data_IF_634147397486
#
_entry.id   IF_634147397486
#
_cell.length_a   1.000
_cell.length_b   1.000
_cell.length_c   1.000
_cell.angle_alpha   90.00
_cell.angle_beta   90.00
_cell.angle_gamma   90.00
#
_symmetry.space_group_name_H-M   'P 1'
#
loop_
_entity.id
_entity.type
_entity.pdbx_description
1 polymer ?
#
# COMPACT_ATOMS: atom_id res chain seq x y z
N UNK A 1 18.55 0.78 -16.88
CA UNK A 1 17.86 1.29 -16.45
C UNK A 1 18.01 1.37 -14.50
N UNK A 2 18.38 2.31 -14.63
CA UNK A 2 18.58 3.15 -12.86
C UNK A 2 17.78 2.02 -11.69
N UNK A 3 18.24 2.07 -10.82
CA UNK A 3 17.42 1.47 -9.61
C UNK A 3 16.46 2.50 -8.91
N UNK A 4 15.22 2.89 -8.67
CA UNK A 4 14.08 3.49 -7.83
C UNK A 4 14.15 3.37 -6.57
N UNK A 5 14.47 2.32 -5.92
CA UNK A 5 13.80 2.10 -4.57
C UNK A 5 15.21 1.98 -3.84
N UNK A 6 16.22 1.11 -4.45
CA UNK A 6 17.62 0.76 -3.82
C UNK A 6 18.76 1.63 -4.25
N UNK A 7 19.25 2.45 -3.59
CA UNK A 7 20.61 2.94 -4.02
C UNK A 7 21.81 1.56 -4.41
N UNK A 8 22.77 2.19 -5.13
CA UNK A 8 23.71 1.26 -5.42
C UNK A 8 25.09 1.03 -4.25
N UNK A 9 25.09 1.43 -3.60
CA UNK A 9 25.56 1.87 -2.45
C UNK A 9 25.59 0.63 -1.31
N UNK A 10 23.84 0.86 -1.43
CA UNK A 10 22.82 0.26 -0.40
C UNK A 10 23.39 -1.41 -0.68
N UNK A 11 22.91 -1.79 -1.86
CA UNK A 11 23.12 -2.87 -2.70
C UNK A 11 24.46 -3.09 -2.58
N UNK A 12 25.18 -2.77 -2.68
CA UNK A 12 26.87 -3.37 -2.72
C UNK A 12 27.00 -3.45 -0.91
N UNK A 13 26.59 -2.43 -0.50
CA UNK A 13 27.02 -3.21 1.18
C UNK A 13 26.02 -4.86 1.60
N UNK A 14 24.92 -4.30 1.30
CA UNK A 14 23.92 -5.55 1.63
C UNK A 14 24.33 -7.03 1.21
N UNK A 15 25.47 -6.95 -0.27
CA UNK A 15 25.48 -8.18 -0.70
C UNK A 15 26.47 -8.81 0.02
N UNK A 16 27.62 -7.97 1.15
CA UNK A 16 28.96 -8.41 1.54
C UNK A 16 29.74 -8.97 0.67
N UNK A 17 29.64 -8.61 -0.16
CA UNK A 17 30.54 -9.12 -1.36
C UNK A 17 32.22 -8.07 -1.61
N UNK A 18 31.73 -7.08 -0.43
CA UNK A 18 32.95 -6.19 -0.83
C UNK A 18 34.28 -6.83 -0.09
N UNK A 19 35.04 -6.35 -0.68
CA UNK A 19 36.71 -6.70 0.35
C UNK A 19 36.42 -8.84 0.34
N UNK A 20 35.60 -9.27 -0.15
CA UNK A 20 35.49 -10.77 -0.53
C UNK A 20 36.68 -11.80 -1.53
N UNK A 21 37.60 -11.83 -1.43
CA UNK A 21 37.91 -12.39 -2.30
C UNK A 21 37.07 -13.61 -3.09
N UNK A 22 37.25 -13.50 -4.66
CA UNK A 22 35.75 -14.35 -5.52
C UNK A 22 35.44 -15.68 -5.34
N UNK A 23 36.50 -16.53 -4.85
CA UNK A 23 36.56 -18.00 -4.76
C UNK A 23 36.02 -18.45 -2.85
N UNK A 24 36.07 -17.01 -2.19
CA UNK A 24 35.45 -17.22 -0.91
C UNK A 24 34.21 -16.63 -1.07
N UNK A 25 33.84 -16.25 -1.92
CA UNK A 25 32.27 -15.44 -2.45
C UNK A 25 31.06 -16.10 -2.24
N UNK A 26 30.50 -15.86 -2.10
CA UNK A 26 29.00 -17.09 -1.85
C UNK A 26 27.88 -16.36 -2.37
N UNK A 27 27.69 -15.90 -4.40
CA UNK A 27 26.32 -15.90 -5.09
C UNK A 27 25.05 -15.82 -4.10
N UNK A 28 24.67 -17.54 -3.55
CA UNK A 28 23.98 -17.90 -2.50
C UNK A 28 23.53 -16.88 -1.87
N UNK A 29 25.15 -16.45 -0.56
CA UNK A 29 24.36 -15.83 0.33
C UNK A 29 23.97 -14.57 0.07
N UNK A 30 24.89 -13.95 -0.89
CA UNK A 30 24.57 -12.45 -1.30
C UNK A 30 23.31 -12.37 -1.82
N UNK A 31 22.82 -12.93 -2.66
CA UNK A 31 21.46 -12.98 -2.67
C UNK A 31 20.33 -12.96 -1.61
N UNK A 32 20.59 -13.98 -0.57
CA UNK A 32 19.77 -14.09 0.53
C UNK A 32 19.70 -12.82 0.89
N UNK A 33 20.79 -11.87 1.62
CA UNK A 33 21.06 -10.63 2.12
C UNK A 33 20.36 -10.00 1.80
N UNK A 34 20.61 -10.03 0.46
CA UNK A 34 19.59 -8.67 -0.73
C UNK A 34 18.44 -8.67 -0.79
N UNK A 35 17.86 -9.89 -0.42
CA UNK A 35 16.18 -9.75 -0.73
C UNK A 35 15.55 -9.48 0.76
N UNK A 36 16.78 -9.01 2.08
CA UNK A 36 16.24 -8.25 3.40
C UNK A 36 16.11 -6.65 3.14
N UNK A 37 16.71 -6.07 2.09
CA UNK A 37 16.04 -4.84 1.72
C UNK A 37 14.61 -5.16 1.00
N UNK A 38 14.17 -4.04 2.01
CA UNK A 38 12.09 -4.05 2.27
C UNK A 38 11.90 -3.63 0.68
N UNK A 39 12.65 -3.42 -0.53
CA UNK A 39 11.97 -2.43 -1.74
C UNK A 39 12.42 -4.02 -2.55
N UNK A 40 13.80 -4.89 -2.32
CA UNK A 40 13.74 -5.56 -3.45
C UNK A 40 12.71 -7.02 -2.95
N UNK A 41 12.43 -7.46 -4.58
CA UNK A 41 11.45 -8.95 -4.64
C UNK A 41 12.09 -9.85 -4.89
N UNK A 42 13.27 -9.56 -5.35
CA UNK A 42 14.44 -10.45 -5.91
C UNK A 42 15.58 -9.97 -6.47
N UNK A 43 16.91 -11.21 -6.17
CA UNK A 43 18.38 -10.75 -6.99
C UNK A 43 18.46 -11.56 -7.49
N UNK A 44 19.65 -11.24 -8.51
CA UNK A 44 20.68 -12.36 -9.18
C UNK A 44 21.91 -12.24 -8.66
N UNK A 45 22.65 -12.74 -8.25
CA UNK A 45 24.08 -12.90 -8.17
C UNK A 45 25.08 -13.54 -8.95
N UNK A 46 26.02 -12.86 -9.67
CA UNK A 46 26.58 -13.76 -10.78
C UNK A 46 27.90 -13.32 -10.53
N UNK A 47 29.17 -14.39 -9.97
CA UNK A 47 30.98 -14.02 -9.35
C UNK A 47 31.34 -14.43 -10.81
N UNK A 48 31.76 -13.04 -11.00
CA UNK A 48 32.98 -13.09 -12.36
C UNK A 48 34.26 -12.86 -11.98
N UNK A 49 34.93 -13.54 -12.52
CA UNK A 49 36.52 -14.03 -12.59
C UNK A 49 37.47 -13.27 -12.97
N UNK A 50 38.00 -12.98 -12.77
CA UNK A 50 39.16 -12.78 -11.34
C UNK A 50 38.85 -12.59 -9.62
N UNK A 51 37.83 -10.89 -10.26
CA UNK A 51 37.77 -10.01 -9.20
C UNK A 51 36.57 -9.48 -9.24
N UNK A 52 35.25 -9.53 -9.76
CA UNK A 52 34.12 -9.10 -9.94
C UNK A 52 32.82 -9.96 -9.40
N UNK A 53 31.72 -8.96 -9.23
CA UNK A 53 30.07 -9.77 -9.16
C UNK A 53 29.74 -8.30 -9.72
N UNK A 54 28.51 -9.45 -10.75
CA UNK A 54 26.94 -8.67 -11.34
C UNK A 54 26.15 -9.49 -10.26
N UNK A 55 25.66 -7.92 -9.94
CA UNK A 55 24.25 -8.04 -9.09
C UNK A 55 23.20 -6.98 -9.32
N UNK A 56 22.09 -8.01 -10.15
CA UNK A 56 20.56 -7.71 -10.35
C UNK A 56 19.95 -7.62 -9.29
N UNK A 57 19.45 -6.40 -9.25
CA UNK A 57 18.07 -6.34 -8.62
C UNK A 57 16.86 -6.49 -9.20
N UNK A 58 14.93 -6.85 -8.49
CA UNK A 58 14.27 -6.77 -9.18
C UNK A 58 13.56 -6.04 -7.91
N UNK A 59 13.77 -4.86 -8.10
CA UNK A 59 12.58 -3.93 -6.86
C UNK A 59 11.33 -3.93 -7.23
N UNK A 60 10.77 -3.88 -5.76
CA UNK A 60 9.14 -3.71 -5.88
C UNK A 60 8.63 -3.12 -6.68
N UNK A 61 7.21 -2.94 -7.37
CA UNK A 61 6.88 -2.18 -7.90
C UNK A 61 5.39 -1.27 -7.14
N UNK A 62 5.50 0.05 -7.14
CA UNK A 62 4.28 0.72 -5.70
C UNK A 62 3.20 0.42 -6.61
N UNK A 63 2.01 -0.23 -5.89
CA UNK A 63 0.69 0.42 -6.40
C UNK A 63 0.02 1.42 -5.45
N UNK A 64 0.76 2.04 -4.30
CA UNK A 64 0.32 2.90 -3.65
C UNK A 64 1.33 3.74 -2.93
N UNK A 65 0.46 4.36 -1.55
CA UNK A 65 1.11 4.99 -0.62
C UNK A 65 0.84 4.71 0.62
N UNK A 66 1.29 4.60 1.50
CA UNK A 66 0.43 4.48 2.57
C UNK A 66 0.85 5.11 4.01
N UNK A 67 0.31 5.92 4.54
CA UNK A 67 0.21 6.92 5.85
C UNK A 67 0.30 6.18 6.93
N UNK A 68 1.13 5.40 7.96
CA UNK A 68 1.40 5.46 8.78
C UNK A 68 0.48 5.88 9.88
N UNK A 69 0.41 5.78 10.88
CA UNK A 69 -0.09 6.69 12.22
C UNK A 69 0.30 7.53 12.67
N UNK A 70 1.93 7.47 12.52
CA UNK A 70 2.85 8.45 12.96
C UNK A 70 3.13 9.27 11.64
N UNK A 71 2.71 9.08 10.71
CA UNK A 71 3.06 10.11 9.55
C UNK A 71 3.86 9.47 8.45
N UNK A 72 4.44 8.69 8.71
CA UNK A 72 5.61 7.77 8.16
C UNK A 72 4.71 7.45 6.79
N UNK A 73 5.31 7.92 5.71
CA UNK A 73 4.68 7.48 4.66
C UNK A 73 5.97 6.52 3.69
N UNK A 74 5.06 5.62 3.01
CA UNK A 74 5.47 4.09 2.56
C UNK A 74 5.19 3.94 1.49
N UNK A 75 5.46 3.61 0.39
CA UNK A 75 5.13 3.11 -0.70
C UNK A 75 4.57 1.46 -0.35
N UNK A 76 3.64 0.81 -1.29
CA UNK A 76 2.92 -0.29 -0.71
C UNK A 76 3.00 -1.08 -2.46
N UNK A 77 2.77 -1.96 -2.29
CA UNK A 77 3.26 -3.45 -3.47
C UNK A 77 1.91 -4.01 -3.46
N UNK A 78 1.51 -4.87 -4.85
CA UNK A 78 0.37 -5.21 -4.66
C UNK A 78 0.34 -6.24 -4.06
N UNK A 79 1.56 -7.22 -2.84
CA UNK A 79 1.03 -7.97 -1.96
C UNK A 79 0.98 -7.26 -0.83
N UNK A 80 1.02 -6.44 -0.71
CA UNK A 80 0.55 -5.74 0.80
C UNK A 80 1.76 -5.35 1.73
N UNK A 81 3.03 -5.09 1.30
CA UNK A 81 4.57 -5.02 1.53
C UNK A 81 4.68 -3.59 1.38
N UNK A 82 5.25 -3.28 2.45
CA UNK A 82 5.59 -1.57 2.97
C UNK A 82 7.50 -1.32 2.57
N UNK A 83 7.53 -0.55 1.92
CA UNK A 83 9.16 -0.04 1.60
C UNK A 83 9.42 0.98 1.44
N UNK A 84 10.12 1.70 1.81
CA UNK A 84 11.12 3.10 1.09
C UNK A 84 11.24 3.15 -0.26
N UNK A 85 10.93 4.20 -0.79
CA UNK A 85 12.10 4.85 -1.90
C UNK A 85 13.15 5.92 -1.72
N UNK A 86 14.07 5.65 -2.63
CA UNK A 86 14.88 6.87 -3.04
C UNK A 86 14.63 8.05 -4.02
N UNK A 87 13.55 7.33 -4.86
CA UNK A 87 13.00 8.38 -5.99
C UNK A 87 11.64 8.41 -6.09
N UNK A 88 10.88 9.52 -5.42
CA UNK A 88 9.59 9.70 -5.73
C UNK A 88 9.33 10.33 -7.25
N UNK A 89 9.63 10.11 -7.93
CA UNK A 89 9.26 10.56 -9.22
C UNK A 89 8.32 9.39 -10.03
N UNK A 90 7.28 9.74 -10.30
CA UNK A 90 6.41 9.21 -10.94
C UNK A 90 5.45 8.51 -9.50
N UNK A 91 5.93 8.61 -8.31
CA UNK A 91 5.30 7.95 -7.44
C UNK A 91 3.51 7.71 -7.43
N UNK A 92 3.03 6.48 -6.94
CA UNK A 92 1.71 6.56 -7.22
C UNK A 92 0.54 7.67 -6.52
N UNK A 93 -0.32 7.96 -6.93
CA UNK A 93 -1.26 9.12 -6.35
C UNK A 93 -2.09 8.50 -5.35
N UNK A 94 -2.30 7.18 -5.44
CA UNK A 94 -3.29 6.84 -4.28
C UNK A 94 -2.74 6.60 -3.63
N UNK A 95 -3.21 6.93 -2.25
CA UNK A 95 -3.22 7.12 -1.18
C UNK A 95 -3.84 6.59 -0.06
N UNK A 96 -3.46 5.93 1.08
CA UNK A 96 -4.17 4.98 2.37
C UNK A 96 -3.77 5.39 3.46
N UNK A 97 -4.51 5.89 4.63
CA UNK A 97 -3.95 6.36 5.61
C UNK A 97 -4.10 5.36 6.84
N UNK A 98 -3.05 4.82 7.53
CA UNK A 98 -3.38 3.19 8.50
C UNK A 98 -3.32 4.41 9.97
N UNK A 99 -4.95 4.86 10.59
CA UNK A 99 -4.41 5.28 12.04
C UNK A 99 -4.35 4.20 13.26
N UNK A 100 -4.58 3.02 12.90
CA UNK A 100 -4.09 1.77 13.48
C UNK A 100 -2.45 1.50 14.23
N UNK A 101 -1.56 1.83 14.00
CA UNK A 101 -0.15 2.05 14.03
C UNK A 101 0.75 2.31 13.62
N UNK A 102 2.34 2.81 14.34
CA UNK A 102 3.46 2.68 13.50
C UNK A 102 3.47 1.88 12.53
N UNK A 103 3.73 1.92 11.16
CA UNK A 103 4.61 0.72 10.43
C UNK A 103 6.07 0.79 10.01
N UNK A 104 6.76 -0.41 9.85
CA UNK A 104 7.63 -0.73 9.20
C UNK A 104 8.23 -0.52 7.75
N UNK A 105 9.78 -0.26 8.00
CA UNK A 105 9.78 -1.32 6.00
C UNK A 105 9.51 -2.53 6.32
N UNK A 106 9.35 -3.50 4.99
CA UNK A 106 9.26 -4.95 4.96
C UNK A 106 8.12 -5.19 5.73
N UNK A 107 7.49 -4.54 6.48
CA UNK A 107 6.22 -5.48 6.98
C UNK A 107 5.17 -4.80 5.94
N UNK A 108 4.07 -6.14 6.25
CA UNK A 108 2.96 -6.33 4.96
C UNK A 108 1.56 -5.93 6.06
N UNK A 109 0.62 -5.62 5.14
CA UNK A 109 -0.72 -5.33 5.30
C UNK A 109 -1.56 -6.10 4.69
N UNK A 110 -1.74 -7.06 5.67
CA UNK A 110 -2.56 -8.42 5.77
C UNK A 110 -3.92 -8.10 5.83
N UNK A 111 -5.12 -8.69 5.13
CA UNK A 111 -4.61 -9.85 3.98
C UNK A 111 -4.34 -8.35 2.99
N UNK A 112 -3.91 -9.07 1.89
CA UNK A 112 -4.20 -8.76 0.51
C UNK A 112 -4.90 -8.52 -0.14
N UNK A 113 -5.94 -8.44 -0.29
CA UNK A 113 -7.20 -8.43 -0.16
C UNK A 113 -8.29 -6.54 0.36
N UNK A 114 -7.41 -6.84 1.68
CA UNK A 114 -7.66 -5.46 2.26
C UNK A 114 -7.23 -4.47 1.43
N UNK A 115 -5.68 -4.49 1.15
CA UNK A 115 -4.75 -3.53 0.23
C UNK A 115 -5.42 -3.18 -1.20
N UNK A 116 -5.74 -4.23 -1.73
CA UNK A 116 -6.65 -4.03 -3.43
C UNK A 116 -8.25 -3.57 -2.85
N UNK A 117 -8.55 -3.13 -1.85
CA UNK A 117 -9.93 -2.60 -1.64
C UNK A 117 -9.73 -1.04 -1.59
N UNK A 118 -8.59 -1.27 -0.45
CA UNK A 118 -8.38 0.57 0.26
C UNK A 118 -7.92 1.22 -1.02
N UNK A 119 -6.81 0.90 -2.03
CA UNK A 119 -6.68 1.36 -3.00
C UNK A 119 -7.53 1.55 -4.11
N UNK A 120 -8.60 0.40 -4.66
CA UNK A 120 -10.07 0.89 -5.47
C UNK A 120 -10.46 2.26 -4.57
N UNK A 121 -10.90 2.09 -3.57
CA UNK A 121 -11.72 3.42 -2.79
C UNK A 121 -10.86 4.73 -2.76
N UNK A 122 -9.16 4.38 -3.11
CA UNK A 122 -8.38 5.74 -3.32
C UNK A 122 -8.53 5.92 -4.91
N UNK A 123 -8.89 5.19 -5.62
CA UNK A 123 -8.71 5.54 -7.00
C UNK A 123 -10.17 6.00 -7.21
N UNK A 124 -11.67 6.13 -6.45
CA UNK A 124 -12.86 7.22 -7.04
C UNK A 124 -11.95 7.95 -6.84
N UNK A 125 -13.12 8.63 -8.46
CA UNK A 125 -13.31 10.23 -8.66
C UNK A 125 -14.21 10.95 -7.65
N UNK A 126 -13.97 12.26 -7.08
CA UNK A 126 -14.70 12.83 -6.89
C UNK A 126 -15.91 13.05 -7.09
N UNK A 127 -16.99 13.01 -6.44
CA UNK A 127 -18.17 12.82 -6.53
C UNK A 127 -18.81 11.97 -7.49
N UNK A 128 -18.18 10.81 -7.58
CA UNK A 128 -18.53 9.49 -8.56
C UNK A 128 -19.33 8.57 -7.60
N UNK A 129 -19.41 8.91 -5.63
CA UNK A 129 -20.02 8.03 -5.31
C UNK A 129 -21.25 9.20 -4.96
N UNK A 130 -21.36 10.62 -4.53
CA UNK A 130 -22.48 11.69 -4.55
C UNK A 130 -21.54 12.77 -4.86
N UNK A 131 -22.42 13.97 -5.50
CA UNK A 131 -21.74 14.86 -5.68
C UNK A 131 -21.26 15.44 -4.43
N UNK A 132 -21.39 15.96 -3.49
CA UNK A 132 -20.58 16.37 -2.50
C UNK A 132 -19.58 15.47 -1.84
N UNK A 133 -19.27 14.15 -2.18
CA UNK A 133 -18.05 13.28 -2.13
C UNK A 133 -16.77 13.94 -2.70
N UNK A 134 -16.58 14.80 -1.89
CA UNK A 134 -15.05 15.74 -2.62
C UNK A 134 -13.79 15.17 -1.22
N UNK A 135 -12.85 15.42 -1.73
CA UNK A 135 -11.78 15.20 -0.87
C UNK A 135 -11.62 14.04 -0.46
N UNK A 136 -11.64 12.94 -0.86
CA UNK A 136 -12.03 11.21 -0.38
C UNK A 136 -10.88 10.66 0.10
N UNK A 137 -10.99 10.85 1.26
CA UNK A 137 -9.84 9.82 2.35
C UNK A 137 -9.66 8.47 2.58
N UNK A 138 -9.03 7.40 2.31
CA UNK A 138 -9.23 6.62 2.61
C UNK A 138 -8.55 6.33 3.90
N UNK A 139 -8.71 5.15 4.92
CA UNK A 139 -8.53 5.38 6.64
C UNK A 139 -8.86 4.34 6.80
N UNK A 140 -7.88 3.12 7.49
CA UNK A 140 -7.98 1.96 7.94
C UNK A 140 -8.05 2.33 9.82
N UNK A 141 -8.73 2.13 10.28
CA UNK A 141 -9.52 2.98 11.27
C UNK A 141 -8.90 1.12 12.52
N UNK A 142 -8.84 1.81 13.85
CA UNK A 142 -8.94 0.28 14.61
C UNK A 142 -10.14 0.24 14.96
N UNK A 143 -10.29 -1.30 15.29
CA UNK A 143 -11.61 -1.81 15.66
C UNK A 143 -12.47 -1.89 14.24
N UNK A 144 -13.97 -1.62 14.86
CA UNK A 144 -14.97 -2.94 14.29
C UNK A 144 -14.90 -2.17 12.65
N UNK A 145 -14.62 -0.49 12.59
CA UNK A 145 -14.76 0.20 11.29
C UNK A 145 -13.83 -0.23 10.70
N UNK A 146 -12.95 -0.79 10.69
CA UNK A 146 -11.89 -1.34 9.80
C UNK A 146 -11.75 -0.48 8.70
N UNK A 147 -12.19 -0.21 7.04
CA UNK A 147 -11.69 0.06 6.08
C UNK A 147 -12.79 1.47 5.91
N UNK A 148 -12.47 2.65 5.96
CA UNK A 148 -13.22 4.01 6.28
C UNK A 148 -13.22 4.80 4.76
N UNK A 149 -14.03 4.93 4.21
CA UNK A 149 -14.14 6.43 2.99
C UNK A 149 -14.32 7.63 3.56
N UNK A 150 -13.98 8.59 3.94
CA UNK A 150 -14.56 10.05 4.26
C UNK A 150 -13.99 10.65 3.45
N UNK A 151 -15.11 12.14 3.31
CA UNK A 151 -15.29 12.99 2.75
C UNK A 151 -15.17 14.27 3.06
N UNK A 152 -14.80 15.34 2.10
CA UNK A 152 -14.65 16.56 2.83
C UNK A 152 -15.76 17.24 3.42
N UNK A 153 -17.40 16.27 2.72
CA UNK A 153 -18.50 16.95 3.28
C UNK A 153 -18.59 16.59 5.42
N UNK A 154 -17.58 15.76 5.45
CA UNK A 154 -17.32 15.23 6.65
C UNK A 154 -18.72 14.32 7.06
N UNK A 155 -18.88 12.92 6.40
CA UNK A 155 -19.24 11.84 6.45
C UNK A 155 -18.44 10.89 5.93
N UNK A 156 -18.80 9.84 5.97
CA UNK A 156 -17.82 8.65 5.61
C UNK A 156 -19.06 7.70 5.11
N UNK A 157 -18.42 6.48 4.94
CA UNK A 157 -19.00 5.23 4.37
C UNK A 157 -18.00 4.21 4.99
N UNK A 158 -18.71 3.19 6.08
CA UNK A 158 -17.62 1.97 6.57
C UNK A 158 -17.94 1.13 5.80
N UNK A 159 -17.06 0.65 5.22
CA UNK A 159 -16.45 -1.14 4.46
C UNK A 159 -15.82 -2.55 5.74
N UNK A 160 -15.65 -2.10 6.66
CA UNK A 160 -15.25 -2.32 7.80
C UNK A 160 -14.09 -3.69 6.92
N UNK A 161 -14.19 -4.91 6.90
CA UNK A 161 -13.14 -5.72 6.34
C UNK A 161 -13.51 -5.64 4.39
N UNK A 162 -12.13 -6.25 3.63
CA UNK A 162 -12.15 -6.64 2.34
C UNK A 162 -13.37 -7.75 2.68
N UNK A 163 -13.76 -8.17 3.28
CA UNK A 163 -14.71 -9.85 2.42
C UNK A 163 -16.04 -8.52 1.93
N UNK A 164 -16.13 -9.69 0.86
CA UNK A 164 -17.72 -9.51 -0.01
C UNK A 164 -17.78 -7.67 -0.31
N UNK A 165 -16.22 -7.18 -0.69
CA UNK A 165 -16.33 -5.87 -0.86
C UNK A 165 -17.10 -5.42 -2.04
N UNK A 166 -16.73 -6.00 -3.12
CA UNK A 166 -17.76 -5.43 -4.82
C UNK A 166 -19.40 -5.29 -4.00
N UNK A 167 -19.75 -6.10 -3.30
CA UNK A 167 -20.89 -5.70 -2.71
C UNK A 167 -21.28 -4.72 -2.20
N UNK A 168 -20.72 -4.49 -0.87
CA UNK A 168 -20.98 -3.29 -0.01
C UNK A 168 -20.75 -1.61 -1.03
N UNK A 169 -19.47 -1.99 -1.84
CA UNK A 169 -19.31 -0.85 -2.85
C UNK A 169 -20.67 -0.62 -3.73
N UNK A 170 -21.42 -2.06 -4.17
CA UNK A 170 -22.19 -1.52 -4.63
C UNK A 170 -23.56 -1.13 -4.20
N UNK A 171 -23.47 -1.51 -3.09
CA UNK A 171 -24.55 -1.32 -2.22
C UNK A 171 -24.78 0.23 -1.50
N UNK A 172 -23.40 0.37 -1.27
CA UNK A 172 -23.09 2.57 -1.25
C UNK A 172 -23.07 2.97 -2.17
N UNK A 173 -23.12 2.73 -3.06
CA UNK A 173 -23.72 3.52 -4.68
C UNK A 173 -24.64 3.08 -4.41
N UNK A 174 -25.48 2.58 -4.65
CA UNK A 174 -27.03 2.93 -5.06
C UNK A 174 -27.66 3.74 -3.73
N UNK A 175 -27.47 3.37 -2.64
CA UNK A 175 -27.93 4.19 -1.43
C UNK A 175 -27.70 5.42 -1.98
N UNK A 176 -26.74 5.78 -1.97
CA UNK A 176 -26.03 7.43 -1.95
C UNK A 176 -26.65 7.99 -3.43
N UNK A 177 -27.14 7.45 -4.40
CA UNK A 177 -27.42 7.64 -5.73
C UNK A 177 -29.13 8.10 -5.31
N UNK A 178 -29.60 6.83 -4.70
CA UNK A 178 -31.34 6.89 -4.20
C UNK A 178 -31.37 7.81 -3.06
N UNK A 179 -30.46 8.29 -2.37
CA UNK A 179 -30.08 9.42 -1.70
C UNK A 179 -29.19 10.81 -2.02
N UNK A 180 -29.62 11.37 -2.63
CA UNK A 180 -28.30 12.19 -3.31
C UNK A 180 -28.49 13.65 -2.61
N UNK A 181 -29.33 14.00 -1.56
CA UNK A 181 -29.42 15.53 -0.80
C UNK A 181 -29.48 15.39 0.65
N UNK A 182 -29.53 13.81 1.14
CA UNK A 182 -29.81 13.32 2.48
C UNK A 182 -28.36 13.86 3.39
N UNK A 183 -28.74 14.61 4.39
CA UNK A 183 -27.80 14.90 5.29
C UNK A 183 -27.38 13.53 5.87
N UNK A 184 -25.84 13.28 5.94
CA UNK A 184 -25.15 12.09 6.89
C UNK A 184 -24.48 12.61 7.43
N UNK A 185 -24.16 11.42 8.76
CA UNK A 185 -22.85 11.54 9.46
C UNK A 185 -21.73 10.56 8.80
N UNK A 186 -22.49 9.28 8.68
CA UNK A 186 -21.96 8.01 8.07
C UNK A 186 -23.40 7.21 7.24
N UNK A 187 -23.05 6.14 6.34
CA UNK A 187 -23.26 5.04 5.77
C UNK A 187 -22.48 3.25 6.31
N UNK A 188 -22.94 2.81 7.18
CA UNK A 188 -22.35 1.70 7.08
C UNK A 188 -23.08 0.53 6.56
N UNK A 189 -21.93 -0.19 5.40
CA UNK A 189 -22.16 -1.49 4.83
C UNK A 189 -21.21 -2.47 5.21
N UNK A 190 -21.17 -2.25 6.36
CA UNK A 190 -20.03 -3.47 6.78
C UNK A 190 -20.51 -4.69 6.62
N UNK A 191 -21.78 -4.86 6.68
CA UNK A 191 -22.96 -5.86 6.63
C UNK A 191 -23.74 -5.70 4.87
N UNK A 192 -23.02 -6.33 3.83
CA UNK A 192 -23.56 -6.20 2.67
C UNK A 192 -25.49 -6.27 2.29
N UNK A 193 -26.17 -7.09 3.34
CA UNK A 193 -27.19 -7.61 3.57
C UNK A 193 -28.13 -6.45 4.53
N UNK A 194 -27.67 -5.32 4.56
CA UNK A 194 -28.29 -4.32 5.55
C UNK A 194 -27.37 -3.02 5.11
N UNK A 195 -27.96 -2.00 5.10
CA UNK A 195 -27.19 -0.42 5.55
C UNK A 195 -28.02 -0.17 6.54
N UNK A 196 -26.79 0.42 7.55
CA UNK A 196 -27.33 1.42 8.86
C UNK A 196 -26.69 2.81 8.24
N UNK A 197 -27.47 3.60 8.21
CA UNK A 197 -26.77 5.31 8.19
C UNK A 197 -27.69 6.26 9.68
N UNK A 198 -26.46 6.97 10.20
CA UNK A 198 -27.28 7.86 10.59
C UNK A 198 -27.54 9.32 9.97
N UNK A 199 -28.80 10.22 10.28
CA UNK A 199 -29.10 11.85 9.69
C UNK A 199 -28.18 12.23 11.09
N UNK A 200 -26.93 13.69 9.76
CA UNK A 200 -26.75 14.98 10.48
C UNK A 200 -27.95 15.52 10.58
#
# INVERSE_FOLDING_TARGET
>A
MGAKHVSRDAARSQSGLDGVPTFLASAAGARTRLRTLPAVRDARVEIVLPGAARITLVEREAVGRWVASDNVEWFIDAAGVLFPSIDRTGAPGLRVYDERAPRSAGERIDPPALVEAALRLAALAPGELRADATDLRVVMTAGANGLVLRTGARWEVRFGSAERFDEKLSLARRFLRDNPTRRLDYVDVRSPDRIVFSPN
#
